data_IF_333823137628
#
_entry.id   IF_333823137628
#
_cell.length_a   1.000
_cell.length_b   1.000
_cell.length_c   1.000
_cell.angle_alpha   90.00
_cell.angle_beta   90.00
_cell.angle_gamma   90.00
#
_symmetry.space_group_name_H-M   'P 1'
#
loop_
_entity.id
_entity.type
_entity.pdbx_description
1 polymer ?
#
# COMPACT_ATOMS: atom_id res chain seq x y z
N UNK A 1 -10.79 -25.41 3.55
CA UNK A 1 -10.82 -25.82 2.39
C UNK A 1 -11.08 -24.58 0.94
N UNK A 2 -10.13 -24.63 0.42
CA UNK A 2 -10.28 -23.89 -0.84
C UNK A 2 -11.73 -23.59 -1.93
N UNK A 3 -12.16 -22.85 -1.80
CA UNK A 3 -13.51 -22.44 -2.90
C UNK A 3 -13.25 -22.04 -3.96
N UNK A 4 -13.47 -23.13 -5.14
CA UNK A 4 -13.02 -22.62 -6.17
C UNK A 4 -13.56 -20.54 -6.94
N UNK A 5 -14.47 -20.24 -5.99
CA UNK A 5 -14.47 -19.04 -6.15
C UNK A 5 -14.02 -18.13 -5.20
N UNK A 6 -13.58 -18.23 -4.78
CA UNK A 6 -12.54 -17.69 -3.49
C UNK A 6 -11.67 -16.81 -4.00
N UNK A 7 -11.65 -15.47 -3.62
CA UNK A 7 -10.59 -14.42 -4.15
C UNK A 7 -9.38 -14.29 -3.91
N UNK A 8 -8.24 -14.72 -4.85
CA UNK A 8 -7.00 -14.93 -3.68
C UNK A 8 -6.62 -13.04 -4.19
N UNK A 9 -7.20 -11.68 -2.93
CA UNK A 9 -6.92 -11.00 -3.41
C UNK A 9 -5.29 -10.05 -3.39
N UNK A 10 -4.64 -10.65 -2.87
CA UNK A 10 -2.93 -10.40 -3.20
C UNK A 10 -2.85 -11.04 -4.29
N UNK A 11 -2.83 -12.06 -4.76
CA UNK A 11 -2.93 -12.65 -6.23
C UNK A 11 -3.15 -11.62 -7.15
N UNK A 12 -4.56 -11.46 -6.77
CA UNK A 12 -5.39 -10.49 -7.69
C UNK A 12 -5.25 -9.24 -8.17
N UNK A 13 -4.58 -8.42 -7.09
CA UNK A 13 -4.63 -7.40 -6.93
C UNK A 13 -3.37 -7.16 -7.70
N UNK A 14 -1.63 -8.14 -7.56
CA UNK A 14 -1.01 -7.49 -8.24
C UNK A 14 -1.16 -7.96 -9.91
N UNK A 15 -1.95 -9.10 -10.49
CA UNK A 15 -2.01 -9.67 -11.52
C UNK A 15 -3.10 -8.36 -12.32
N UNK A 16 -3.60 -7.81 -11.45
CA UNK A 16 -4.57 -6.63 -12.20
C UNK A 16 -3.10 -5.62 -12.88
N UNK A 17 -2.69 -5.03 -11.65
CA UNK A 17 -1.67 -4.16 -11.61
C UNK A 17 -0.83 -4.61 -12.77
N UNK A 18 -0.46 -5.45 -13.41
CA UNK A 18 0.56 -6.22 -14.30
C UNK A 18 -0.21 -5.67 -15.47
N UNK A 19 -1.45 -6.43 -15.47
CA UNK A 19 -2.35 -5.90 -16.24
C UNK A 19 -2.30 -4.26 -17.29
N UNK A 20 -2.82 -3.84 -16.38
CA UNK A 20 -3.32 -2.64 -16.21
C UNK A 20 -1.58 -1.59 -16.62
N UNK A 21 -0.94 -2.02 -16.21
CA UNK A 21 0.69 -1.46 -17.67
C UNK A 21 0.98 -1.84 -18.26
N UNK A 22 1.00 -3.61 -18.81
CA UNK A 22 1.40 -3.82 -19.78
C UNK A 22 0.14 -3.25 -21.00
N UNK A 23 -0.86 -3.31 -20.44
CA UNK A 23 -2.26 -2.94 -21.52
C UNK A 23 -1.91 -1.37 -21.88
N UNK A 24 -1.04 -0.34 -21.37
CA UNK A 24 -1.35 1.31 -21.26
C UNK A 24 0.71 1.64 -22.00
N UNK A 25 1.40 0.41 -22.08
CA UNK A 25 2.78 -0.05 -22.43
C UNK A 25 3.84 0.14 -21.74
N UNK A 26 3.62 0.75 -20.18
CA UNK A 26 4.49 0.84 -18.88
C UNK A 26 5.50 -0.20 -18.92
N UNK A 27 6.60 -0.36 -18.76
CA UNK A 27 7.66 -0.99 -18.56
C UNK A 27 8.44 -0.74 -17.22
N UNK A 28 8.32 -1.88 -16.69
CA UNK A 28 9.82 -2.22 -15.30
C UNK A 28 10.39 -1.52 -15.50
N UNK A 29 11.18 -0.93 -14.11
CA UNK A 29 12.47 -0.66 -14.52
C UNK A 29 13.36 -1.79 -14.15
N UNK A 30 14.64 -1.33 -15.02
CA UNK A 30 15.69 -2.86 -15.14
C UNK A 30 16.43 -3.06 -13.89
N UNK A 31 16.78 -2.07 -13.29
CA UNK A 31 17.25 -1.43 -11.89
C UNK A 31 16.07 -1.66 -10.66
N UNK A 32 16.22 -2.69 -9.73
CA UNK A 32 15.51 -2.62 -8.97
C UNK A 32 15.46 -1.42 -8.05
N UNK A 33 14.56 -0.61 -7.66
CA UNK A 33 14.74 0.46 -6.21
C UNK A 33 14.31 1.58 -7.04
N UNK A 34 14.09 2.45 -6.48
CA UNK A 34 13.78 4.10 -7.13
C UNK A 34 14.65 4.77 -8.16
N UNK A 35 14.12 4.61 -9.38
CA UNK A 35 14.55 5.24 -10.72
C UNK A 35 15.36 6.33 -10.72
N UNK A 36 16.15 6.81 -11.18
CA UNK A 36 16.56 8.02 -11.41
C UNK A 36 15.95 8.92 -12.36
N UNK A 37 14.92 8.72 -13.06
CA UNK A 37 13.82 9.32 -13.61
C UNK A 37 13.07 10.11 -12.78
N UNK A 38 13.81 11.58 -12.45
CA UNK A 38 12.64 12.34 -11.43
C UNK A 38 11.14 12.81 -11.86
N UNK A 39 11.13 12.49 -13.09
CA UNK A 39 9.70 13.12 -13.46
C UNK A 39 8.81 11.74 -13.34
N UNK A 40 9.22 10.99 -13.09
CA UNK A 40 8.65 9.44 -12.80
C UNK A 40 8.69 10.08 -11.40
N UNK A 41 9.33 9.69 -10.79
CA UNK A 41 9.48 9.60 -9.41
C UNK A 41 8.16 10.56 -8.52
N UNK A 42 8.84 12.07 -9.32
CA UNK A 42 7.66 12.88 -8.57
C UNK A 42 6.03 12.82 -9.24
N UNK A 43 5.73 12.45 -10.77
CA UNK A 43 4.36 12.15 -10.88
C UNK A 43 3.70 11.24 -10.01
N UNK A 44 4.68 9.60 -9.49
CA UNK A 44 3.95 8.93 -8.75
C UNK A 44 3.83 9.85 -6.98
N UNK A 45 4.69 10.19 -6.81
CA UNK A 45 4.77 10.81 -5.47
C UNK A 45 3.16 12.13 -5.68
N UNK A 46 3.33 12.74 -6.42
CA UNK A 46 2.20 13.92 -6.30
C UNK A 46 0.99 13.05 -6.71
N UNK A 47 0.62 12.12 -7.77
CA UNK A 47 -0.56 11.09 -7.98
C UNK A 47 -0.92 10.38 -6.11
N UNK A 48 -0.12 10.08 -5.57
CA UNK A 48 -0.38 9.56 -4.58
C UNK A 48 -1.10 10.45 -3.31
N UNK A 49 -0.05 12.33 -3.01
CA UNK A 49 -0.80 12.24 -2.88
C UNK A 49 -1.79 13.50 -2.84
N UNK A 50 -1.98 13.43 -4.41
CA UNK A 50 -3.77 14.24 -5.22
C UNK A 50 -4.98 12.97 -4.32
N UNK A 51 -4.33 11.46 -3.81
CA UNK A 51 -5.73 10.65 -4.10
C UNK A 51 -5.71 10.54 -2.30
N UNK A 52 -4.48 11.32 -1.75
CA UNK A 52 -4.42 10.99 -0.62
C UNK A 52 -5.35 12.88 0.20
N UNK A 53 -5.12 13.24 -0.88
CA UNK A 53 -6.29 14.49 -0.52
C UNK A 53 -7.62 14.56 -1.36
N UNK A 54 -7.87 13.81 -2.23
CA UNK A 54 -9.38 13.18 -1.93
C UNK A 54 -10.10 12.34 -1.06
N UNK A 55 -9.36 11.37 -0.36
CA UNK A 55 -9.98 10.91 0.45
C UNK A 55 -10.23 11.87 1.91
N UNK A 56 -9.46 12.58 2.12
CA UNK A 56 -9.69 13.33 3.21
C UNK A 56 -10.75 14.74 3.35
N UNK A 57 -11.09 14.39 1.26
CA UNK A 57 -11.96 15.65 1.14
C UNK A 57 -13.46 14.83 1.01
N UNK A 58 -13.77 13.63 1.32
CA UNK A 58 -14.27 12.43 1.30
C UNK A 58 -14.83 12.46 2.79
N UNK A 59 -13.92 11.89 3.41
CA UNK A 59 -14.20 12.52 4.90
C UNK A 59 -15.05 13.56 5.34
N UNK A 60 -14.31 14.64 5.15
CA UNK A 60 -14.78 15.91 5.73
C UNK A 60 -16.67 16.12 5.25
N UNK A 61 -16.93 15.70 3.66
CA UNK A 61 -18.31 15.32 3.46
C UNK A 61 -18.92 14.52 3.50
N UNK A 62 -18.29 13.34 4.80
CA UNK A 62 -19.29 12.05 4.85
C UNK A 62 -19.77 11.07 3.41
N UNK A 63 -18.49 11.38 2.65
CA UNK A 63 -19.04 10.32 1.48
C UNK A 63 -18.54 8.99 1.45
N UNK A 64 -19.39 8.21 2.00
CA UNK A 64 -18.89 7.14 2.01
C UNK A 64 -18.35 6.27 0.73
N UNK A 65 -18.81 6.71 -0.30
CA UNK A 65 -18.76 6.16 -1.48
C UNK A 65 -17.24 6.20 -2.19
N UNK A 66 -17.34 7.63 -1.86
CA UNK A 66 -16.21 8.58 -2.52
C UNK A 66 -14.76 8.10 -1.39
N UNK A 67 -15.18 8.12 -0.15
CA UNK A 67 -13.95 7.55 0.37
C UNK A 67 -13.18 5.70 -0.28
N UNK A 68 -14.69 5.27 -0.20
CA UNK A 68 -13.50 3.97 -0.67
C UNK A 68 -13.17 4.23 -2.43
N UNK A 69 -13.42 4.73 -2.57
CA UNK A 69 -12.52 4.92 -4.40
C UNK A 69 -11.39 5.87 -4.04
N UNK A 70 -11.36 6.45 -2.88
CA UNK A 70 -10.08 6.79 -2.75
C UNK A 70 -9.19 6.00 -1.88
N UNK A 71 -9.97 5.40 -1.44
CA UNK A 71 -8.52 4.37 -0.83
C UNK A 71 -8.28 2.99 -1.63
N UNK A 72 -8.98 2.79 -2.66
CA UNK A 72 -9.13 1.77 -3.61
C UNK A 72 -7.95 2.42 -4.45
N UNK A 73 -8.33 3.77 -5.12
CA UNK A 73 -7.40 4.22 -5.68
C UNK A 73 -5.69 4.36 -4.97
N UNK A 74 -5.71 5.03 -3.59
CA UNK A 74 -4.59 5.40 -3.29
C UNK A 74 -3.79 4.04 -3.43
N UNK A 75 -4.41 2.53 -3.03
CA UNK A 75 -3.53 0.92 -3.00
C UNK A 75 -3.37 0.69 -4.77
N UNK A 76 -4.08 1.37 -5.55
CA UNK A 76 -3.79 1.17 -7.11
C UNK A 76 -2.74 1.54 -7.30
N UNK A 77 -2.33 3.25 -7.13
CA UNK A 77 -1.30 4.02 -7.37
C UNK A 77 0.03 3.28 -6.56
N UNK A 78 0.01 2.80 -5.03
CA UNK A 78 0.98 2.23 -4.47
C UNK A 78 1.50 1.27 -4.91
N UNK A 79 0.73 0.29 -5.70
CA UNK A 79 0.77 -1.15 -5.85
C UNK A 79 1.59 -0.35 -7.72
N UNK A 80 1.41 -0.08 -8.82
CA UNK A 80 1.59 0.32 -9.47
C UNK A 80 3.24 1.39 -9.42
N UNK A 81 3.34 1.95 -8.37
CA UNK A 81 4.62 2.39 -8.06
C UNK A 81 5.61 1.60 -8.05
N UNK A 82 5.13 0.63 -7.24
CA UNK A 82 6.28 -0.63 -6.97
C UNK A 82 6.61 -0.97 -7.76
N UNK A 83 5.43 -1.63 -8.76
CA UNK A 83 5.82 -2.34 -10.10
C UNK A 83 6.60 -1.17 -11.08
N UNK A 84 6.65 -0.02 -11.41
CA UNK A 84 6.93 0.27 -12.30
C UNK A 84 8.75 0.71 -11.58
N UNK A 85 8.69 0.72 -10.15
CA UNK A 85 10.30 0.86 -9.74
C UNK A 85 10.44 -0.87 -9.54
N UNK A 86 9.89 -2.12 -9.80
CA UNK A 86 10.64 -3.29 -9.86
C UNK A 86 11.03 -3.81 -8.36
N UNK A 87 10.35 -2.99 -7.75
CA UNK A 87 10.52 -3.00 -6.51
C UNK A 87 9.27 -4.42 -6.06
N UNK A 88 10.09 -5.48 -4.95
CA UNK A 88 9.36 -7.08 -4.61
C UNK A 88 8.57 -6.80 -3.49
N UNK A 89 7.50 -6.37 -3.66
CA UNK A 89 6.51 -5.95 -3.07
C UNK A 89 6.13 -7.30 -2.30
N UNK A 90 5.40 -8.23 -3.37
CA UNK A 90 4.87 -9.61 -2.08
C UNK A 90 5.90 -10.15 -1.69
N UNK A 91 7.44 -10.11 -1.26
CA UNK A 91 8.25 -10.83 -0.40
C UNK A 91 8.18 -9.46 0.46
N UNK A 92 8.22 -7.96 0.17
CA UNK A 92 8.04 -7.08 1.63
C UNK A 92 7.13 -6.90 2.23
N UNK A 93 5.65 -7.30 1.52
CA UNK A 93 4.54 -7.77 1.77
C UNK A 93 4.33 -8.63 3.54
N UNK A 94 4.76 -10.14 3.19
CA UNK A 94 4.59 -11.16 3.74
C UNK A 94 5.95 -10.79 4.83
N UNK A 95 6.83 -10.16 4.50
CA UNK A 95 8.35 -9.10 5.91
C UNK A 95 7.29 -8.17 6.61
N UNK A 96 6.54 -7.45 6.34
CA UNK A 96 5.50 -6.78 7.03
C UNK A 96 4.61 -6.83 7.68
N UNK A 97 3.74 -7.62 7.25
CA UNK A 97 2.97 -8.85 7.87
C UNK A 97 3.13 -9.06 9.27
N UNK A 98 4.38 -9.95 8.96
CA UNK A 98 5.15 -10.88 9.41
C UNK A 98 5.51 -9.96 10.91
N UNK A 99 6.01 -8.76 10.93
CA UNK A 99 6.43 -8.07 11.78
C UNK A 99 5.00 -7.46 12.36
N UNK A 100 4.34 -6.70 11.67
CA UNK A 100 2.72 -6.96 11.95
C UNK A 100 2.27 -7.33 13.04
N UNK A 101 2.12 -8.40 12.78
CA UNK A 101 1.42 -9.76 13.64
C UNK A 101 2.21 -9.66 14.99
N UNK A 102 3.31 -9.88 14.65
CA UNK A 102 3.90 -9.70 16.00
C UNK A 102 4.28 -8.79 17.00
N UNK A 103 3.37 -7.51 16.75
CA UNK A 103 3.16 -6.28 17.89
C UNK A 103 1.73 -6.26 18.30
N UNK A 104 1.58 -5.82 19.36
CA UNK A 104 0.66 -5.76 20.61
C UNK A 104 0.07 -4.56 20.69
N UNK A 105 -1.76 -4.38 20.65
CA UNK A 105 -2.42 -3.33 20.82
C UNK A 105 -2.25 -2.38 21.69
N UNK A 106 -2.04 -1.20 21.62
CA UNK A 106 -1.72 -0.62 23.05
C UNK A 106 -3.14 -0.72 23.75
N UNK A 107 -2.96 -0.11 25.50
CA UNK A 107 -3.72 -0.61 26.14
C UNK A 107 -4.25 0.57 26.45
N UNK A 108 -3.59 1.79 26.62
CA UNK A 108 -3.80 3.52 26.45
C UNK A 108 -3.66 3.91 25.29
N UNK A 109 -3.52 5.38 25.43
CA UNK A 109 -3.01 5.90 24.19
C UNK A 109 -1.61 5.80 24.00
N UNK A 110 -1.15 5.85 22.79
CA UNK A 110 -0.23 5.51 22.44
C UNK A 110 0.73 6.45 22.33
N UNK A 111 1.92 6.12 23.08
CA UNK A 111 3.40 7.00 22.97
C UNK A 111 3.51 7.74 21.85
N UNK A 112 3.84 7.17 20.76
CA UNK A 112 3.68 7.82 19.71
C UNK A 112 2.84 8.19 18.65
N UNK A 113 1.39 8.35 18.85
CA UNK A 113 0.24 8.29 18.25
C UNK A 113 -0.42 9.08 18.93
N UNK A 114 -0.90 8.76 20.08
CA UNK A 114 -1.87 9.04 21.02
C UNK A 114 -3.02 8.64 21.10
N UNK A 115 -2.99 7.66 20.98
CA UNK A 115 -4.16 6.94 20.41
C UNK A 115 -4.65 5.22 21.05
N UNK A 116 -5.56 4.91 21.83
CA UNK A 116 -6.03 3.46 21.46
C UNK A 116 -6.08 2.59 20.67
N UNK A 117 -6.23 2.99 19.28
CA UNK A 117 -6.46 2.45 18.36
C UNK A 117 -5.14 1.92 17.51
N UNK A 118 -3.82 2.05 18.41
CA UNK A 118 -2.57 1.62 17.86
C UNK A 118 -2.33 0.41 18.23
N UNK A 119 -1.10 0.06 17.41
CA UNK A 119 -0.77 -1.11 18.06
C UNK A 119 1.10 -0.63 18.07
N UNK A 120 1.82 -1.45 19.27
CA UNK A 120 2.87 -1.00 19.62
C UNK A 120 3.84 -2.24 19.93
N UNK A 121 4.99 -1.74 19.51
CA UNK A 121 6.19 -2.79 19.30
C UNK A 121 6.11 -3.38 20.56
N UNK A 122 6.20 -4.74 20.79
CA UNK A 122 7.15 -6.07 22.00
C UNK A 122 8.15 -5.52 22.70
N UNK A 123 8.57 -5.84 23.46
CA UNK A 123 10.16 -5.44 24.07
C UNK A 123 11.00 -6.13 23.15
N UNK A 124 10.95 -7.40 22.95
CA UNK A 124 11.50 -8.06 21.93
C UNK A 124 11.08 -8.18 20.68
N UNK A 125 10.42 -7.09 19.96
CA UNK A 125 10.07 -6.58 18.36
C UNK A 125 11.44 -6.79 17.15
N UNK A 126 11.48 -7.12 16.24
CA UNK A 126 12.35 -7.40 15.28
C UNK A 126 11.78 -6.08 13.97
N UNK A 127 12.73 -5.68 13.13
CA UNK A 127 12.14 -5.36 12.71
C UNK A 127 11.99 -6.55 11.15
N UNK A 128 11.54 -5.48 10.34
CA UNK A 128 11.44 -6.51 8.72
C UNK A 128 12.53 -6.15 8.05
N UNK A 129 13.50 -7.72 7.78
CA UNK A 129 14.48 -7.07 7.04
C UNK A 129 14.44 -7.17 5.52
#
# INVERSE_FOLDING_TARGET
MTHPDIFNLHEDLLGDINKFHNKFGFKKSQKVGIPEDSELVNFRTSFLMEELAEYTQAITKKDDAAALDALIDIVYIALGTAWLFNLPFEKGWREVQKANMSKVRAKSKSKKRGTAFDVIKPKDWKAPN
#
